data_IF_608041654321
#
_entry.id   IF_608041654321
#
_cell.length_a   1.000
_cell.length_b   1.000
_cell.length_c   1.000
_cell.angle_alpha   90.00
_cell.angle_beta   90.00
_cell.angle_gamma   90.00
#
_symmetry.space_group_name_H-M   'P 1'
#
loop_
_entity.id
_entity.type
_entity.pdbx_description
1 polymer ?
#
# COMPACT_ATOMS: atom_id res chain seq x y z
N UNK A 1 0.45 -18.36 2.77
CA UNK A 1 -0.75 -18.60 1.65
C UNK A 1 -1.66 -17.35 2.51
N UNK A 2 -1.17 -16.03 2.12
CA UNK A 2 -1.70 -14.56 2.13
C UNK A 2 -3.11 -14.74 1.37
N UNK A 3 -4.36 -15.60 1.93
CA UNK A 3 -6.09 -14.87 1.61
C UNK A 3 -6.62 -13.68 2.23
N UNK A 4 -5.23 -12.54 1.91
CA UNK A 4 -5.88 -11.33 2.59
C UNK A 4 -6.80 -10.38 1.10
N UNK A 5 -7.50 -10.81 1.86
CA UNK A 5 -8.68 -10.22 0.89
C UNK A 5 -8.73 -10.14 -0.62
N UNK A 6 -7.82 -10.78 -1.22
CA UNK A 6 -7.28 -11.22 -2.78
C UNK A 6 -6.93 -9.87 -2.92
N UNK A 7 -6.11 -9.29 -2.60
CA UNK A 7 -5.76 -7.97 -3.08
C UNK A 7 -4.11 -8.03 -2.47
N UNK A 8 -3.29 -7.49 -3.77
CA UNK A 8 -3.24 -6.98 -4.89
C UNK A 8 -3.73 -8.43 -5.87
N UNK A 9 -3.88 -9.57 -5.60
CA UNK A 9 -4.02 -10.38 -5.98
C UNK A 9 -5.69 -10.72 -7.05
N UNK A 10 -5.97 -10.06 -6.31
CA UNK A 10 -7.57 -10.12 -6.97
C UNK A 10 -8.48 -11.02 -6.38
N UNK A 11 -9.74 -10.91 -6.61
CA UNK A 11 -10.59 -11.88 -6.01
C UNK A 11 -10.65 -13.14 -6.08
N UNK A 12 -10.78 -13.89 -4.99
CA UNK A 12 -10.68 -15.55 -4.45
C UNK A 12 -11.76 -16.31 -5.77
N UNK A 13 -12.43 -15.54 -6.22
CA UNK A 13 -13.80 -15.67 -6.99
C UNK A 13 -12.95 -16.04 -8.68
N UNK A 14 -13.00 -17.08 -9.38
CA UNK A 14 -12.49 -17.25 -10.81
C UNK A 14 -12.94 -16.03 -11.47
N UNK A 15 -13.81 -16.73 -11.46
CA UNK A 15 -14.93 -15.29 -12.51
C UNK A 15 -14.85 -13.93 -12.27
N UNK A 16 -14.85 -13.40 -11.21
CA UNK A 16 -14.21 -11.77 -10.80
C UNK A 16 -13.50 -12.19 -10.62
N UNK A 17 -12.25 -12.91 -10.37
CA UNK A 17 -10.20 -12.91 -10.57
C UNK A 17 -10.16 -12.43 -12.16
N UNK A 18 -10.65 -13.09 -12.92
CA UNK A 18 -10.74 -12.79 -14.66
C UNK A 18 -11.08 -10.99 -14.78
N UNK A 19 -11.94 -10.46 -14.34
CA UNK A 19 -13.12 -9.53 -14.78
C UNK A 19 -11.80 -8.65 -14.19
N UNK A 20 -11.15 -8.53 -12.83
CA UNK A 20 -9.94 -7.66 -11.84
C UNK A 20 -9.31 -8.00 -13.14
N UNK A 21 -8.31 -9.13 -13.07
CA UNK A 21 -7.13 -9.06 -14.12
C UNK A 21 -6.96 -8.43 -15.13
N UNK A 22 -8.01 -8.62 -15.98
CA UNK A 22 -8.41 -7.94 -17.47
C UNK A 22 -8.82 -6.56 -17.30
N UNK A 23 -9.08 -5.60 -15.90
CA UNK A 23 -9.09 -4.36 -16.03
C UNK A 23 -8.25 -4.00 -15.51
N UNK A 24 -6.96 -4.55 -14.85
CA UNK A 24 -5.73 -4.13 -14.71
C UNK A 24 -4.64 -3.80 -15.95
N UNK A 25 -4.95 -5.34 -16.93
CA UNK A 25 -3.83 -5.33 -17.90
C UNK A 25 -4.18 -4.15 -18.81
N UNK A 26 -5.52 -3.82 -18.71
CA UNK A 26 -6.53 -2.88 -19.79
C UNK A 26 -5.31 -1.50 -19.36
N UNK A 27 -5.51 -1.23 -17.86
CA UNK A 27 -5.16 0.23 -17.62
C UNK A 27 -3.91 0.03 -17.74
N UNK A 28 -3.17 -0.64 -17.54
CA UNK A 28 -1.36 -0.74 -17.78
C UNK A 28 -1.49 -0.41 -19.06
N UNK A 29 -1.89 -0.97 -20.36
CA UNK A 29 -2.08 -0.82 -21.46
C UNK A 29 -2.18 0.82 -21.90
N UNK A 30 -3.00 1.20 -21.32
CA UNK A 30 -3.47 2.57 -21.62
C UNK A 30 -2.76 3.33 -20.83
N UNK A 31 -2.25 3.66 -19.81
CA UNK A 31 -0.98 3.85 -19.29
C UNK A 31 0.26 3.75 -20.13
N UNK A 32 0.72 3.04 -20.47
CA UNK A 32 1.91 2.94 -21.47
C UNK A 32 1.71 3.68 -22.96
N UNK A 33 0.06 3.73 -23.22
CA UNK A 33 0.05 4.26 -24.35
C UNK A 33 -0.07 6.18 -24.24
N UNK A 34 -0.77 6.76 -22.98
CA UNK A 34 -0.45 7.64 -22.86
C UNK A 34 1.03 8.08 -22.43
N UNK A 35 1.47 7.14 -22.06
CA UNK A 35 3.10 7.79 -21.72
C UNK A 35 3.19 8.08 -22.91
N UNK A 36 3.60 7.30 -23.77
CA UNK A 36 4.06 7.16 -25.10
C UNK A 36 3.43 8.28 -25.86
N UNK A 37 2.78 8.53 -26.17
CA UNK A 37 1.81 9.81 -27.40
C UNK A 37 1.83 11.19 -25.89
N UNK A 38 1.89 11.24 -25.03
CA UNK A 38 2.50 12.59 -24.25
C UNK A 38 3.58 12.64 -24.17
N UNK A 39 5.10 11.84 -24.65
CA UNK A 39 6.28 12.37 -24.78
C UNK A 39 5.96 13.04 -25.83
N UNK A 40 5.27 12.33 -26.91
CA UNK A 40 5.93 13.00 -28.33
C UNK A 40 4.72 14.24 -28.29
N UNK A 41 3.89 14.28 -27.30
CA UNK A 41 3.32 15.72 -27.48
C UNK A 41 3.96 17.41 -26.99
N UNK A 42 4.75 16.57 -26.03
CA UNK A 42 5.70 17.38 -25.11
C UNK A 42 7.19 17.70 -26.24
N UNK A 43 7.23 17.62 -27.10
CA UNK A 43 8.83 17.53 -27.45
C UNK A 43 9.15 19.06 -27.56
N UNK A 44 8.16 20.24 -27.03
CA UNK A 44 8.70 21.43 -26.57
C UNK A 44 9.46 21.51 -26.06
N UNK A 45 9.57 20.20 -24.75
CA UNK A 45 10.00 20.59 -23.83
C UNK A 45 11.94 20.18 -23.65
N UNK A 46 12.52 20.97 -23.92
CA UNK A 46 13.85 20.56 -23.82
C UNK A 46 14.47 19.36 -22.87
N UNK A 47 14.10 19.63 -21.69
CA UNK A 47 14.66 18.63 -21.17
C UNK A 47 14.05 16.87 -20.40
N UNK A 48 14.32 16.08 -21.53
CA UNK A 48 14.31 15.15 -21.34
C UNK A 48 13.66 14.20 -20.70
N UNK A 49 14.20 14.51 -19.32
CA UNK A 49 14.28 14.27 -17.88
C UNK A 49 12.25 14.57 -17.57
N UNK A 50 12.50 16.18 -17.53
CA UNK A 50 11.13 16.54 -16.92
C UNK A 50 9.92 16.11 -18.32
N UNK A 51 10.26 16.28 -19.60
CA UNK A 51 9.41 15.51 -20.31
C UNK A 51 8.70 14.28 -19.72
N UNK A 52 9.43 13.30 -19.57
CA UNK A 52 8.86 11.94 -19.36
C UNK A 52 8.64 12.11 -17.83
N UNK A 53 9.00 12.78 -16.97
CA UNK A 53 8.38 13.57 -16.20
C UNK A 53 7.01 13.46 -16.22
N UNK A 54 6.56 14.52 -16.66
CA UNK A 54 4.93 15.17 -16.90
C UNK A 54 4.18 14.34 -17.84
N UNK A 55 4.89 13.36 -18.55
CA UNK A 55 3.62 12.86 -19.54
C UNK A 55 3.75 11.06 -18.64
N UNK A 56 4.36 10.49 -17.53
CA UNK A 56 3.92 10.12 -16.60
C UNK A 56 3.19 10.40 -15.47
N UNK A 57 3.61 11.31 -15.05
CA UNK A 57 2.32 12.08 -14.30
C UNK A 57 1.20 12.31 -14.29
N UNK A 58 0.96 12.47 -16.28
CA UNK A 58 -0.56 13.09 -16.25
C UNK A 58 -1.23 11.55 -16.70
N UNK A 59 -0.19 10.78 -17.57
CA UNK A 59 -0.56 9.47 -18.16
C UNK A 59 -1.10 8.27 -16.05
N UNK A 60 -0.66 9.01 -15.39
CA UNK A 60 -1.26 8.01 -13.80
C UNK A 60 -2.57 8.11 -13.51
N UNK A 61 -3.28 8.79 -14.30
CA UNK A 61 -4.93 9.10 -14.19
C UNK A 61 -5.65 8.06 -14.31
N UNK A 62 -4.98 7.37 -15.03
CA UNK A 62 -6.13 5.48 -15.49
C UNK A 62 -5.27 4.43 -14.68
N UNK A 63 -4.64 4.44 -13.97
CA UNK A 63 -3.93 3.55 -12.74
C UNK A 63 -4.91 3.74 -11.78
N UNK A 64 -4.92 1.98 -11.25
CA UNK A 64 -6.33 1.69 -10.40
C UNK A 64 -5.34 1.81 -9.07
N UNK A 65 -6.19 1.82 -8.43
CA UNK A 65 -5.85 1.54 -6.73
C UNK A 65 -4.94 0.28 -6.47
N UNK A 66 -5.13 -0.64 -6.90
CA UNK A 66 -4.53 -2.07 -7.44
C UNK A 66 -2.96 -2.03 -7.58
N UNK A 67 -2.73 -0.59 -7.76
CA UNK A 67 -1.53 -0.43 -8.71
C UNK A 67 -0.31 -0.33 -7.21
N UNK A 68 0.91 -1.26 -6.83
CA UNK A 68 1.85 -1.58 -6.50
C UNK A 68 2.81 0.46 -6.42
N UNK A 69 3.26 0.46 -5.25
CA UNK A 69 3.68 1.72 -5.16
C UNK A 69 4.66 1.69 -3.71
N UNK A 70 5.82 1.90 -4.17
CA UNK A 70 7.11 2.10 -2.71
C UNK A 70 7.39 3.61 -2.10
N UNK A 71 6.87 3.07 -1.06
CA UNK A 71 7.58 4.76 -0.60
C UNK A 71 8.43 4.87 0.76
N UNK A 72 9.38 5.43 1.19
CA UNK A 72 10.21 5.42 2.08
C UNK A 72 9.76 6.55 3.39
N UNK A 73 9.93 5.87 4.39
CA UNK A 73 9.13 6.39 5.55
C UNK A 73 9.89 6.45 6.36
N UNK A 74 10.62 8.30 7.14
CA UNK A 74 11.11 8.22 8.14
C UNK A 74 9.99 8.48 9.52
N UNK A 75 9.94 8.54 10.45
CA UNK A 75 9.46 8.74 11.44
C UNK A 75 10.11 8.49 12.94
N UNK A 76 9.53 9.54 13.58
CA UNK A 76 9.75 9.15 15.24
C UNK A 76 8.88 7.89 15.87
N UNK A 77 9.53 8.19 17.00
CA UNK A 77 8.97 6.84 17.95
C UNK A 77 7.24 6.84 18.78
N UNK A 78 7.24 8.28 18.54
CA UNK A 78 5.35 8.55 18.77
C UNK A 78 5.11 8.61 17.61
N UNK A 79 5.32 9.20 16.47
CA UNK A 79 4.63 8.64 14.99
C UNK A 79 4.39 7.35 14.92
N UNK A 80 5.65 6.42 15.05
CA UNK A 80 5.31 5.19 14.34
C UNK A 80 4.62 4.19 15.83
N UNK A 81 4.59 4.46 16.86
CA UNK A 81 3.06 4.05 18.02
C UNK A 81 1.92 4.61 17.18
N UNK A 82 1.40 5.86 16.80
CA UNK A 82 0.23 6.19 16.58
C UNK A 82 0.27 5.36 15.40
N UNK A 83 0.64 5.06 14.44
CA UNK A 83 0.30 4.56 13.24
C UNK A 83 -0.01 3.16 13.76
N UNK A 84 0.77 2.78 14.57
CA UNK A 84 0.31 0.96 15.01
C UNK A 84 -0.76 1.00 15.58
N UNK A 85 -1.18 2.07 16.65
CA UNK A 85 -2.69 2.40 17.52
C UNK A 85 -3.58 2.34 16.27
N UNK A 86 -3.94 3.23 15.23
CA UNK A 86 -4.31 3.31 14.15
C UNK A 86 -4.89 2.50 13.34
N UNK A 87 -3.60 1.70 12.85
CA UNK A 87 -3.59 0.63 11.56
C UNK A 87 -3.19 -0.89 11.90
N UNK A 88 -3.00 -1.28 13.35
CA UNK A 88 -2.64 -2.50 13.42
C UNK A 88 -3.91 -2.88 14.89
N UNK A 89 -5.49 -2.03 14.39
CA UNK A 89 -6.62 -2.53 14.78
C UNK A 89 -7.63 -3.27 14.44
N UNK A 90 -8.84 -3.45 14.86
CA UNK A 90 -9.82 -4.41 14.32
C UNK A 90 -10.64 -4.20 13.58
N UNK A 91 -10.76 -2.79 13.15
CA UNK A 91 -11.28 -1.63 12.27
C UNK A 91 -11.00 -1.27 11.52
N UNK A 92 -9.70 -1.34 11.37
CA UNK A 92 -8.65 -1.15 9.96
C UNK A 92 -9.20 -2.26 9.34
N UNK A 93 -8.98 -1.58 8.13
CA UNK A 93 -8.75 -2.15 6.39
C UNK A 93 -7.30 -3.06 7.25
N UNK A 94 -8.14 -5.02 6.56
CA UNK A 94 -7.22 -5.82 6.04
C UNK A 94 -5.65 -5.65 6.06
N UNK A 95 -5.57 -5.12 4.91
CA UNK A 95 -4.24 -5.00 4.07
C UNK A 95 -3.40 -4.35 5.51
N UNK A 96 -3.78 -2.50 5.36
CA UNK A 96 -2.96 -1.88 6.57
C UNK A 96 -2.96 -2.11 7.91
N UNK A 97 -3.81 -3.14 7.97
CA UNK A 97 -3.67 -4.27 9.21
C UNK A 97 -1.95 -4.90 9.61
N UNK A 98 -2.03 -5.71 8.41
CA UNK A 98 -1.58 -6.62 8.09
C UNK A 98 0.24 -5.69 7.85
N UNK A 99 0.45 -4.47 7.29
CA UNK A 99 1.67 -3.67 7.34
C UNK A 99 1.60 -3.49 8.51
N UNK A 100 1.08 -3.17 8.93
CA UNK A 100 1.35 -2.26 10.81
C UNK A 100 1.71 -3.42 11.86
N UNK A 101 0.78 -4.73 11.87
CA UNK A 101 1.47 -5.78 12.50
C UNK A 101 3.05 -6.08 12.19
N UNK A 102 3.22 -6.28 10.97
CA UNK A 102 4.83 -6.59 10.24
C UNK A 102 5.54 -5.27 10.54
N UNK A 103 5.45 -4.21 10.74
CA UNK A 103 5.78 -3.14 10.83
C UNK A 103 6.46 -3.16 12.43
N UNK A 104 5.44 -3.45 13.56
CA UNK A 104 5.18 -3.74 15.01
C UNK A 104 6.36 -4.61 15.53
N UNK A 105 5.95 -5.70 14.49
CA UNK A 105 7.00 -7.13 15.08
C UNK A 105 8.67 -6.22 14.57
N UNK A 106 8.43 -5.51 13.68
CA UNK A 106 9.84 -4.97 13.30
C UNK A 106 11.28 -4.01 14.41
N UNK A 107 10.04 -3.08 14.73
CA UNK A 107 9.53 -2.26 15.85
C UNK A 107 10.24 -2.99 17.71
N UNK A 108 9.62 -4.18 17.36
CA UNK A 108 9.92 -4.57 19.13
C UNK A 108 11.30 -5.04 19.09
N UNK A 109 11.23 -5.63 17.62
CA UNK A 109 12.70 -6.00 18.13
C UNK A 109 13.73 -4.92 18.11
N UNK A 110 13.52 -3.67 17.38
CA UNK A 110 14.88 -2.64 17.36
C UNK A 110 14.69 -1.98 18.66
N UNK A 111 13.60 -1.70 19.00
CA UNK A 111 13.52 -0.88 19.66
C UNK A 111 12.36 -1.52 21.12
N UNK A 112 12.87 -2.59 21.68
CA UNK A 112 11.87 -2.93 23.01
C UNK A 112 10.89 -2.64 24.31
N UNK A 113 11.89 -1.23 24.54
CA UNK A 113 11.42 -0.46 25.39
C UNK A 113 10.63 0.04 25.15
N UNK A 114 10.47 0.65 24.21
CA UNK A 114 9.29 1.56 23.33
C UNK A 114 8.05 0.70 22.81
N UNK A 115 8.14 -0.15 21.81
CA UNK A 115 7.19 -1.25 21.56
C UNK A 115 7.09 -2.47 22.11
N UNK A 116 7.84 -2.92 23.42
CA UNK A 116 7.02 -4.08 23.60
C UNK A 116 6.25 -4.57 24.46
N UNK A 117 5.64 -3.28 25.10
CA UNK A 117 4.11 -3.24 25.67
C UNK A 117 2.69 -3.21 24.48
N UNK A 118 3.36 -3.75 23.10
CA UNK A 118 1.94 -3.99 22.66
C UNK A 118 1.47 -5.20 22.80
N UNK A 119 0.18 -5.62 22.93
CA UNK A 119 0.27 -7.12 23.14
C UNK A 119 -0.66 -7.40 21.52
N UNK A 120 -0.70 -8.62 21.22
CA UNK A 120 -0.67 -9.24 19.75
C UNK A 120 -2.19 -10.01 20.18
N UNK A 121 -3.70 -10.01 19.53
CA UNK A 121 -4.42 -10.91 19.42
C UNK A 121 -4.75 -10.98 18.03
N UNK A 122 -5.35 -12.81 17.77
CA UNK A 122 -5.27 -12.99 16.44
C UNK A 122 -6.75 -12.70 16.61
N UNK A 123 -7.52 -12.02 15.06
CA UNK A 123 -8.67 -12.25 14.88
C UNK A 123 -9.17 -13.25 13.96
N UNK A 124 -10.51 -13.00 13.77
CA UNK A 124 -11.21 -14.24 12.99
C UNK A 124 -10.82 -14.78 11.72
N UNK A 125 -10.52 -13.41 11.04
CA UNK A 125 -9.93 -13.32 9.78
C UNK A 125 -8.57 -13.87 9.19
N UNK A 126 -8.11 -14.69 10.23
CA UNK A 126 -6.77 -14.88 10.14
C UNK A 126 -6.02 -13.98 10.49
N UNK A 127 -5.71 -12.70 10.82
CA UNK A 127 -5.40 -11.44 11.13
C UNK A 127 -4.71 -10.88 12.60
N UNK A 128 -4.01 -10.75 12.42
CA UNK A 128 -3.95 -9.79 14.41
C UNK A 128 -3.49 -7.93 14.39
N UNK A 129 -4.52 -7.88 15.47
CA UNK A 129 -4.56 -6.60 16.14
C UNK A 129 -3.79 -6.40 16.95
N UNK A 130 -3.42 -5.36 17.23
CA UNK A 130 -2.33 -4.55 18.54
C UNK A 130 -3.10 -4.06 19.62
N UNK A 131 -2.71 -3.89 20.70
CA UNK A 131 -2.95 -3.67 22.09
C UNK A 131 -2.23 -3.01 22.88
N UNK A 132 -2.51 -2.02 23.37
CA UNK A 132 -1.42 -1.03 24.53
C UNK A 132 -2.47 -0.41 25.24
N UNK A 133 -2.03 -0.95 26.79
CA UNK A 133 -2.22 0.21 28.14
C UNK A 133 -2.03 1.75 28.05
N UNK A 134 -0.84 1.36 27.21
CA UNK A 134 -0.54 3.28 26.60
C UNK A 134 -0.80 3.49 26.16
N UNK A 135 -2.03 3.27 25.08
CA UNK A 135 -2.72 4.28 24.21
C UNK A 135 -3.54 5.73 24.05
N UNK A 136 -3.03 6.38 23.26
CA UNK A 136 -3.42 7.93 23.09
C UNK A 136 -4.56 7.87 22.46
N UNK A 137 -5.17 7.42 21.57
CA UNK A 137 -5.91 7.45 20.94
C UNK A 137 -6.94 6.45 20.88
#
# INVERSE_FOLDING_TARGET
>A
DRKVNDKPDGPDDPELHEVWRSAVEHAQEAYVKLVNGLQAKFVGVDDKTLRRKMARQAARSVLPNATETKIFVTANARALRHFVELRCNEHAETEIRIVAALVLEVLRKEAPNIFGDYELHALPDGTVAAKTEHAKV
#
